data_IF_704988049048
#
_entry.id   IF_704988049048
#
_cell.length_a   1.000
_cell.length_b   1.000
_cell.length_c   1.000
_cell.angle_alpha   90.00
_cell.angle_beta   90.00
_cell.angle_gamma   90.00
#
_symmetry.space_group_name_H-M   'P 1'
#
loop_
_entity.id
_entity.type
_entity.pdbx_description
1 polymer ?
#
# COMPACT_ATOMS: atom_id res chain seq x y z
N UNK A 1 44.28 17.71 -19.33
CA UNK A 1 44.10 16.62 -18.64
C UNK A 1 42.76 16.76 -18.25
N UNK A 2 41.86 16.68 -19.14
CA UNK A 2 40.21 16.70 -18.96
C UNK A 2 39.60 15.46 -19.40
N UNK A 3 40.04 14.42 -19.83
CA UNK A 3 39.13 13.41 -20.17
C UNK A 3 38.91 12.38 -19.42
N UNK A 4 39.99 12.69 -18.34
CA UNK A 4 39.38 11.32 -16.99
C UNK A 4 38.23 11.29 -16.85
N UNK A 5 37.92 12.69 -15.75
CA UNK A 5 36.46 13.26 -15.14
C UNK A 5 35.46 12.82 -15.96
N UNK A 6 35.22 12.86 -17.24
CA UNK A 6 34.16 12.69 -17.77
C UNK A 6 33.75 11.02 -17.74
N UNK A 7 34.67 10.71 -18.87
CA UNK A 7 34.70 8.96 -18.08
C UNK A 7 34.39 8.75 -17.04
N UNK A 8 35.07 9.16 -16.02
CA UNK A 8 34.82 8.40 -14.52
C UNK A 8 33.15 8.88 -14.56
N UNK A 9 32.46 9.73 -14.45
CA UNK A 9 31.17 10.43 -14.41
C UNK A 9 30.13 9.44 -15.12
N UNK A 10 30.60 8.77 -16.45
CA UNK A 10 29.50 8.35 -16.96
C UNK A 10 29.85 6.72 -16.57
N UNK A 11 30.90 6.08 -16.27
CA UNK A 11 30.93 5.11 -15.24
C UNK A 11 30.07 4.97 -14.05
N UNK A 12 29.97 6.09 -13.37
CA UNK A 12 29.52 6.45 -12.39
C UNK A 12 27.84 5.85 -12.42
N UNK A 13 27.25 7.17 -13.73
CA UNK A 13 26.32 6.84 -13.78
C UNK A 13 25.71 5.35 -13.97
N UNK A 14 26.83 4.42 -14.77
CA UNK A 14 25.92 3.12 -15.53
C UNK A 14 26.39 2.68 -14.25
N UNK A 15 26.77 2.24 -13.19
CA UNK A 15 26.81 2.06 -11.75
C UNK A 15 25.35 1.70 -11.33
N UNK A 16 25.02 3.37 -11.42
CA UNK A 16 23.47 3.61 -10.88
C UNK A 16 22.51 3.18 -11.64
N UNK A 17 22.33 2.76 -12.98
CA UNK A 17 21.44 2.11 -13.71
C UNK A 17 21.53 1.06 -13.43
N UNK A 18 22.49 0.30 -13.58
CA UNK A 18 22.75 -1.21 -13.15
C UNK A 18 21.84 -1.74 -11.51
N UNK A 19 22.28 -0.87 -10.92
CA UNK A 19 21.75 -0.43 -9.20
C UNK A 19 20.15 -0.55 -9.78
N UNK A 20 19.92 0.43 -9.77
CA UNK A 20 18.53 0.70 -10.31
C UNK A 20 16.80 -0.40 -10.60
N UNK A 21 17.99 -0.99 -12.33
CA UNK A 21 17.59 -1.51 -12.80
C UNK A 21 17.21 -2.93 -12.29
N UNK A 22 18.34 -2.99 -11.33
CA UNK A 22 18.17 -4.89 -10.69
C UNK A 22 17.66 -4.70 -9.30
N UNK A 23 17.16 -3.45 -8.55
CA UNK A 23 16.40 -3.40 -7.69
C UNK A 23 14.76 -3.50 -7.69
N UNK A 24 14.38 -3.02 -9.28
CA UNK A 24 13.55 -2.61 -10.42
C UNK A 24 13.05 -3.93 -10.26
N UNK A 25 13.95 -4.75 -10.78
CA UNK A 25 13.51 -6.57 -10.94
C UNK A 25 13.22 -7.58 -9.75
N UNK A 26 13.94 -7.28 -8.77
CA UNK A 26 13.62 -7.75 -7.37
C UNK A 26 12.53 -7.13 -7.06
N UNK A 27 11.97 -6.24 -6.70
CA UNK A 27 10.84 -5.66 -6.28
C UNK A 27 9.62 -6.11 -7.17
N UNK A 28 9.47 -6.44 -8.37
CA UNK A 28 8.82 -6.93 -9.34
C UNK A 28 8.86 -8.62 -8.68
N UNK A 29 9.72 -9.15 -8.33
CA UNK A 29 9.55 -10.70 -8.07
C UNK A 29 8.50 -11.00 -7.18
N UNK A 30 7.78 -10.06 -6.12
CA UNK A 30 6.74 -10.18 -5.63
C UNK A 30 5.48 -9.82 -6.15
N UNK A 31 5.35 -9.27 -7.50
CA UNK A 31 3.80 -9.55 -8.41
C UNK A 31 4.28 -11.18 -8.97
N UNK A 32 3.34 -11.80 -9.13
CA UNK A 32 3.03 -12.51 -10.42
C UNK A 32 3.07 -12.71 -11.99
N UNK A 33 3.68 -13.06 -12.48
CA UNK A 33 3.51 -13.09 -14.19
C UNK A 33 2.13 -13.37 -14.49
N UNK A 34 1.64 -12.57 -15.24
CA UNK A 34 0.70 -12.64 -16.14
C UNK A 34 0.84 -13.15 -17.71
N UNK A 35 0.39 -13.94 -18.53
CA UNK A 35 0.40 -13.56 -19.74
C UNK A 35 -0.95 -13.66 -20.44
N UNK A 36 -0.93 -12.98 -22.35
CA UNK A 36 -2.45 -12.89 -22.47
C UNK A 36 -3.08 -14.39 -22.41
N UNK A 37 -4.39 -14.25 -21.67
CA UNK A 37 -5.24 -15.21 -21.54
C UNK A 37 -5.94 -15.32 -22.81
N UNK A 38 -4.94 -16.60 -23.56
CA UNK A 38 -5.72 -17.44 -24.70
C UNK A 38 -7.23 -18.29 -24.16
N UNK A 39 -6.77 -18.19 -22.77
CA UNK A 39 -8.17 -19.69 -22.14
C UNK A 39 -8.53 -19.24 -21.51
N UNK A 40 -8.96 -19.68 -19.92
CA UNK A 40 -9.79 -19.23 -18.79
C UNK A 40 -8.84 -20.14 -17.60
N UNK A 41 -7.93 -19.35 -17.10
CA UNK A 41 -6.99 -19.87 -16.22
C UNK A 41 -6.89 -19.15 -15.03
N UNK A 42 -7.33 -19.50 -13.74
CA UNK A 42 -7.28 -18.56 -12.39
C UNK A 42 -5.72 -18.74 -11.66
N UNK A 43 -5.32 -17.43 -12.23
CA UNK A 43 -3.71 -17.10 -11.63
C UNK A 43 -4.20 -16.64 -10.05
N UNK A 44 -3.09 -17.27 -9.37
CA UNK A 44 -2.55 -17.28 -7.55
C UNK A 44 -2.06 -15.87 -7.53
N UNK A 45 -2.74 -14.78 -6.89
CA UNK A 45 -1.75 -13.85 -6.66
C UNK A 45 -0.96 -13.62 -5.81
N UNK A 46 -0.57 -14.57 -4.99
CA UNK A 46 -0.02 -14.90 -4.05
C UNK A 46 1.23 -15.75 -4.89
N UNK A 47 1.43 -16.11 -6.21
CA UNK A 47 2.29 -17.35 -6.48
C UNK A 47 3.92 -16.37 -6.58
N UNK A 48 3.97 -15.11 -6.88
CA UNK A 48 5.49 -14.80 -5.70
C UNK A 48 5.78 -14.86 -4.57
N UNK A 49 4.76 -15.64 -3.73
CA UNK A 49 5.06 -15.40 -2.41
C UNK A 49 5.08 -16.62 -1.88
N UNK A 50 5.40 -17.78 -2.89
CA UNK A 50 4.65 -19.28 -2.42
C UNK A 50 5.74 -19.68 -1.48
N UNK A 51 7.14 -19.62 -1.63
CA UNK A 51 8.27 -19.37 -0.98
C UNK A 51 7.90 -19.53 0.83
N UNK A 52 6.85 -19.15 0.81
CA UNK A 52 6.38 -18.36 2.67
C UNK A 52 5.19 -19.13 2.74
N UNK A 53 5.30 -19.21 4.46
CA UNK A 53 4.22 -19.84 5.00
C UNK A 53 3.07 -18.96 4.68
N UNK A 54 1.99 -19.46 4.44
CA UNK A 54 0.42 -18.98 4.41
C UNK A 54 -0.17 -17.72 4.76
N UNK A 55 -0.13 -17.51 5.82
CA UNK A 55 -0.21 -16.62 7.01
C UNK A 55 1.18 -15.53 6.49
N UNK A 56 2.32 -15.85 6.24
CA UNK A 56 3.28 -14.83 6.18
C UNK A 56 3.24 -14.39 4.75
N UNK A 57 2.68 -15.09 3.86
CA UNK A 57 2.68 -14.46 2.62
C UNK A 57 1.38 -13.80 2.53
N UNK A 58 0.51 -13.98 2.74
CA UNK A 58 -0.95 -13.17 3.48
C UNK A 58 -0.69 -11.75 4.35
N UNK A 59 -0.20 -11.88 5.01
CA UNK A 59 0.52 -10.32 5.81
C UNK A 59 1.68 -9.59 4.95
N UNK A 60 1.96 -10.33 4.33
CA UNK A 60 3.20 -9.84 3.45
C UNK A 60 2.26 -9.07 2.00
N UNK A 61 1.69 -9.96 1.40
CA UNK A 61 1.01 -9.79 0.10
C UNK A 61 0.13 -8.35 0.57
N UNK A 62 -0.44 -8.34 2.01
CA UNK A 62 -1.31 -7.78 2.57
C UNK A 62 -1.15 -5.88 2.61
N UNK A 63 0.61 -6.20 2.44
CA UNK A 63 1.08 -4.59 2.81
C UNK A 63 1.31 -4.17 0.99
N UNK A 64 1.33 -4.60 -0.10
CA UNK A 64 1.33 -3.81 -1.22
C UNK A 64 0.09 -4.32 -2.17
N UNK A 65 -0.78 -5.55 -2.06
CA UNK A 65 -1.55 -5.62 -3.20
C UNK A 65 -3.00 -4.67 -2.13
N UNK A 66 -3.04 -4.69 -1.16
CA UNK A 66 -4.34 -4.29 -0.66
C UNK A 66 -5.39 -5.01 0.17
N UNK A 67 -5.26 -6.57 -0.07
CA UNK A 67 -6.37 -7.20 -0.15
C UNK A 67 -5.84 -7.91 1.21
N UNK A 68 -7.23 -8.36 2.05
CA UNK A 68 -7.41 -8.68 3.36
C UNK A 68 -6.35 -10.40 3.41
N UNK A 69 -6.26 -10.70 2.04
CA UNK A 69 -6.46 -12.25 2.43
C UNK A 69 -7.15 -13.23 3.33
N UNK A 70 -7.94 -12.74 4.19
CA UNK A 70 -9.15 -13.82 4.89
C UNK A 70 -10.29 -13.02 4.36
N UNK A 71 -11.40 -13.88 4.45
CA UNK A 71 -12.52 -13.40 4.70
C UNK A 71 -12.93 -12.63 6.04
N UNK A 72 -13.67 -11.62 5.81
CA UNK A 72 -14.27 -10.77 7.66
C UNK A 72 -14.93 -11.39 8.66
N UNK A 73 -14.85 -11.46 9.67
CA UNK A 73 -15.35 -12.70 10.26
C UNK A 73 -16.66 -12.77 10.23
N UNK A 74 -17.49 -12.41 9.90
CA UNK A 74 -18.69 -12.06 9.70
C UNK A 74 -19.29 -12.73 8.42
N UNK A 75 -18.40 -13.20 7.06
CA UNK A 75 -18.47 -13.94 6.44
C UNK A 75 -18.88 -15.42 6.70
N UNK A 76 -17.17 -15.69 7.87
CA UNK A 76 -17.28 -17.26 8.27
C UNK A 76 -18.20 -17.49 9.07
N UNK A 77 -19.12 -16.66 9.97
CA UNK A 77 -20.41 -16.53 10.55
C UNK A 77 -21.24 -17.00 9.65
N UNK A 78 -21.38 -16.51 8.42
CA UNK A 78 -22.40 -16.67 7.67
C UNK A 78 -22.28 -17.55 6.77
N UNK A 79 -21.21 -18.71 6.55
CA UNK A 79 -20.71 -20.01 5.92
C UNK A 79 -20.71 -21.08 6.84
N UNK A 80 -20.73 -21.06 8.38
CA UNK A 80 -21.46 -21.57 9.53
C UNK A 80 -22.81 -21.70 9.46
N UNK A 81 -23.69 -20.21 9.31
CA UNK A 81 -24.96 -20.45 9.30
C UNK A 81 -25.64 -21.51 8.28
N UNK A 82 -24.82 -21.18 6.97
CA UNK A 82 -25.04 -21.98 6.01
C UNK A 82 -24.85 -23.69 5.65
N UNK A 83 -24.41 -24.12 6.92
CA UNK A 83 -23.80 -25.57 6.99
C UNK A 83 -22.48 -25.66 6.15
N UNK A 84 -21.79 -24.76 5.82
CA UNK A 84 -20.16 -24.87 4.83
C UNK A 84 -19.11 -24.73 6.13
N UNK A 85 -19.33 -23.88 7.22
CA UNK A 85 -18.05 -24.50 8.49
C UNK A 85 -19.06 -25.30 9.40
N UNK A 86 -18.33 -26.58 9.74
CA UNK A 86 -19.34 -27.37 11.04
C UNK A 86 -18.43 -26.87 12.49
N UNK A 87 -19.11 -27.29 13.43
CA UNK A 87 -18.88 -26.54 15.04
C UNK A 87 -17.12 -27.48 15.12
N UNK A 88 -17.56 -28.66 14.70
CA UNK A 88 -16.10 -29.59 14.98
C UNK A 88 -14.82 -28.92 14.28
N UNK A 89 -14.85 -28.33 12.99
CA UNK A 89 -14.10 -27.76 12.25
C UNK A 89 -13.11 -26.29 13.41
N UNK A 90 -14.61 -25.79 13.62
CA UNK A 90 -14.19 -24.45 14.48
C UNK A 90 -13.46 -25.06 16.12
N UNK A 91 -14.07 -25.92 16.43
CA UNK A 91 -13.30 -26.27 17.71
C UNK A 91 -11.62 -26.97 17.52
N UNK A 92 -11.82 -27.52 16.52
CA UNK A 92 -10.35 -28.34 16.19
C UNK A 92 -9.63 -27.00 16.00
N UNK A 93 -9.86 -25.74 15.29
CA UNK A 93 -9.26 -24.87 14.52
C UNK A 93 -8.73 -24.04 16.36
N UNK A 94 -9.68 -23.75 16.93
CA UNK A 94 -9.32 -22.53 18.52
C UNK A 94 -8.55 -23.99 19.35
N UNK A 95 -8.90 -25.12 18.84
CA UNK A 95 -8.00 -26.09 20.27
C UNK A 95 -6.51 -26.07 20.84
N UNK A 96 -6.02 -25.57 19.96
CA UNK A 96 -4.05 -25.18 20.50
C UNK A 96 -4.60 -24.22 21.38
N UNK A 97 -5.40 -23.05 21.10
CA UNK A 97 -5.28 -21.74 21.76
C UNK A 97 -6.07 -21.96 22.94
N UNK A 98 -6.83 -23.07 23.16
CA UNK A 98 -7.50 -23.11 24.76
C UNK A 98 -6.58 -23.65 25.65
N UNK A 99 -6.60 -22.86 26.54
CA UNK A 99 -5.77 -23.14 27.62
C UNK A 99 -7.24 -23.86 29.21
N UNK A 100 -6.45 -24.55 30.37
CA UNK A 100 -6.91 -25.08 30.95
C UNK A 100 -7.87 -24.21 31.64
N UNK A 101 -8.47 -23.09 31.63
CA UNK A 101 -9.51 -22.29 32.20
C UNK A 101 -10.85 -22.36 32.26
N UNK A 102 -11.43 -22.03 33.23
CA UNK A 102 -13.05 -22.45 33.52
C UNK A 102 -13.76 -21.15 34.36
N UNK A 103 -14.50 -20.77 33.71
CA UNK A 103 -15.44 -19.44 34.16
C UNK A 103 -17.16 -20.20 34.49
N UNK A 104 -17.64 -20.16 35.80
CA UNK A 104 -18.77 -20.37 36.35
C UNK A 104 -19.90 -19.28 35.77
N UNK A 105 -20.77 -19.51 34.98
CA UNK A 105 -21.77 -18.57 34.70
C UNK A 105 -23.37 -19.19 35.71
N UNK A 106 -24.01 -18.87 36.40
CA UNK A 106 -24.80 -19.76 37.34
C UNK A 106 -24.68 -20.84 37.88
N UNK A 107 -25.49 -21.98 37.49
CA UNK A 107 -25.04 -23.12 37.27
C UNK A 107 -24.17 -24.20 36.42
N UNK A 108 -24.09 -23.40 35.09
CA UNK A 108 -23.05 -23.32 34.06
C UNK A 108 -21.55 -23.78 34.29
N UNK A 109 -20.69 -24.59 33.94
CA UNK A 109 -18.90 -24.00 34.21
C UNK A 109 -18.59 -24.01 32.46
N UNK A 110 -18.24 -23.15 32.05
CA UNK A 110 -17.81 -22.91 30.60
C UNK A 110 -16.31 -22.72 30.40
N UNK A 111 -15.82 -23.88 29.70
CA UNK A 111 -14.40 -23.88 29.44
C UNK A 111 -13.86 -22.64 28.67
N UNK A 112 -12.81 -22.29 28.75
CA UNK A 112 -11.72 -21.41 27.87
C UNK A 112 -12.11 -21.63 25.99
N UNK A 113 -12.39 -22.72 25.82
CA UNK A 113 -12.34 -23.50 24.34
C UNK A 113 -13.74 -23.15 24.34
N UNK A 114 -14.77 -23.51 24.88
CA UNK A 114 -16.28 -22.74 24.44
C UNK A 114 -16.53 -22.10 24.51
N UNK A 115 -15.72 -20.83 25.09
CA UNK A 115 -15.63 -19.65 25.18
C UNK A 115 -15.33 -19.29 23.87
N UNK A 116 -14.22 -19.92 23.32
CA UNK A 116 -13.41 -19.00 22.25
C UNK A 116 -14.32 -19.62 20.98
N UNK A 117 -14.76 -20.79 21.28
CA UNK A 117 -15.76 -21.49 19.97
C UNK A 117 -17.35 -20.78 19.90
N UNK A 118 -17.61 -19.94 21.29
CA UNK A 118 -18.77 -19.03 20.68
C UNK A 118 -18.44 -17.83 20.38
N UNK A 119 -17.44 -17.36 20.54
CA UNK A 119 -17.20 -16.16 20.05
C UNK A 119 -17.09 -16.19 18.56
N UNK A 120 -16.30 -17.19 18.04
CA UNK A 120 -16.22 -17.40 16.65
C UNK A 120 -17.64 -17.56 15.98
N UNK A 121 -18.75 -17.89 16.42
CA UNK A 121 -19.75 -18.49 16.10
C UNK A 121 -21.20 -17.40 15.81
N UNK A 122 -20.64 -16.71 16.86
CA UNK A 122 -21.58 -16.02 17.38
C UNK A 122 -21.39 -14.18 17.55
N UNK A 123 -19.79 -14.48 17.51
CA UNK A 123 -19.43 -12.99 17.83
C UNK A 123 -19.28 -12.37 19.35
N UNK A 124 -18.62 -11.07 19.85
CA UNK A 124 -18.80 -10.45 20.94
C UNK A 124 -20.15 -10.35 21.17
N UNK A 125 -21.17 -10.31 20.16
CA UNK A 125 -22.79 -9.32 19.98
C UNK A 125 -22.19 -8.28 20.29
N UNK A 126 -23.48 -7.33 19.81
CA UNK A 126 -23.68 -6.04 20.43
C UNK A 126 -23.86 -6.07 21.57
N UNK A 127 -22.83 -5.18 22.80
CA UNK A 127 -23.12 -5.40 23.94
C UNK A 127 -24.03 -4.02 24.06
N UNK A 128 -25.45 -4.49 24.83
CA UNK A 128 -26.27 -3.07 24.76
C UNK A 128 -25.78 -2.16 25.54
N UNK A 129 -25.79 -0.86 25.40
CA UNK A 129 -24.81 0.17 26.52
C UNK A 129 -25.11 -0.35 27.96
N UNK A 130 -26.84 -0.44 28.11
CA UNK A 130 -27.60 -0.52 29.52
C UNK A 130 -26.38 -2.00 30.09
N UNK A 131 -26.17 -3.11 29.35
CA UNK A 131 -25.53 -4.12 30.31
C UNK A 131 -24.27 -4.02 30.45
N UNK A 132 -23.53 -3.34 29.49
CA UNK A 132 -21.84 -3.09 29.56
C UNK A 132 -21.82 -1.95 31.05
N UNK A 133 -22.96 -1.17 30.84
CA UNK A 133 -23.11 0.01 32.35
C UNK A 133 -23.16 -0.97 33.32
N UNK A 134 -24.22 -1.98 33.51
CA UNK A 134 -24.64 -2.89 34.54
C UNK A 134 -23.81 -3.82 34.85
N UNK A 135 -23.06 -4.58 34.10
CA UNK A 135 -22.46 -5.58 34.12
C UNK A 135 -20.51 -5.14 34.70
N UNK A 136 -20.28 -3.95 33.75
CA UNK A 136 -19.27 -3.52 34.52
C UNK A 136 -19.01 -2.62 35.75
N UNK A 137 -20.15 -1.86 35.97
CA UNK A 137 -20.26 -0.80 37.41
C UNK A 137 -20.72 -1.78 38.45
N UNK A 138 -20.87 -2.95 38.42
CA UNK A 138 -20.78 -3.76 39.54
C UNK A 138 -19.78 -4.55 39.93
N UNK A 139 -19.31 -5.12 38.80
CA UNK A 139 -17.62 -5.18 38.99
C UNK A 139 -17.03 -4.56 39.99
N UNK A 140 -17.32 -3.27 39.42
CA UNK A 140 -16.45 -1.99 40.20
C UNK A 140 -16.89 -1.65 41.48
N UNK A 141 -17.58 -2.29 41.85
CA UNK A 141 -17.84 -2.04 43.29
C UNK A 141 -16.61 -3.23 44.27
N UNK A 142 -15.91 -4.06 43.65
CA UNK A 142 -15.03 -5.18 43.98
C UNK A 142 -13.83 -4.25 44.81
N UNK A 143 -13.97 -3.87 46.37
CA UNK A 143 -12.38 -2.74 46.78
C UNK A 143 -10.99 -3.42 46.22
N UNK A 144 -11.00 -4.52 45.84
CA UNK A 144 -9.93 -4.81 44.97
C UNK A 144 -9.07 -4.41 43.57
N UNK A 145 -10.83 -4.46 42.63
CA UNK A 145 -10.18 -3.95 41.43
C UNK A 145 -11.13 -2.28 41.24
N UNK A 146 -11.31 -1.72 42.45
CA UNK A 146 -11.51 -0.25 42.68
C UNK A 146 -9.73 0.19 43.07
N UNK A 147 -9.25 -0.58 43.88
CA UNK A 147 -7.81 -0.16 43.92
C UNK A 147 -6.68 -0.73 42.87
N UNK A 148 -6.95 -1.59 41.81
CA UNK A 148 -6.40 -1.64 40.77
C UNK A 148 -6.62 -0.75 39.91
N UNK A 149 -8.02 -0.43 39.49
CA UNK A 149 -8.69 0.88 38.82
C UNK A 149 -8.42 2.39 39.27
N UNK A 150 -7.99 2.49 40.27
CA UNK A 150 -7.51 3.80 41.30
C UNK A 150 -5.92 3.62 40.82
N UNK A 151 -5.07 3.21 40.67
CA UNK A 151 -3.86 2.63 41.03
C UNK A 151 -3.71 3.24 39.67
N UNK A 152 -4.18 2.49 38.48
CA UNK A 152 -4.36 2.60 36.76
C UNK A 152 -4.38 3.93 36.49
N UNK A 153 -5.98 4.11 37.29
CA UNK A 153 -6.63 6.00 36.90
C UNK A 153 -5.54 7.21 37.75
N UNK A 154 -5.34 6.79 38.82
CA UNK A 154 -3.85 7.54 39.37
C UNK A 154 -2.33 7.75 38.25
N UNK A 155 -2.67 6.93 37.66
CA UNK A 155 -1.19 6.57 36.91
C UNK A 155 -1.43 7.45 35.88
N UNK A 156 -2.81 7.74 35.16
CA UNK A 156 -3.31 7.39 33.92
C UNK A 156 -4.27 9.15 33.52
N UNK A 157 -3.21 10.28 34.58
CA UNK A 157 -3.81 11.96 33.64
C UNK A 157 -3.31 12.31 32.60
N UNK A 158 -3.71 11.61 31.55
CA UNK A 158 -3.74 12.88 30.27
C UNK A 158 -2.43 12.28 29.52
N UNK A 159 -1.23 11.40 29.87
CA UNK A 159 -0.17 11.10 29.50
C UNK A 159 -0.09 9.84 28.12
N UNK A 160 -1.34 9.14 28.49
CA UNK A 160 -1.67 7.81 28.05
C UNK A 160 -2.01 7.79 26.28
N UNK A 161 -3.04 9.24 26.30
CA UNK A 161 -3.84 9.52 25.17
C UNK A 161 -2.22 10.19 24.48
N UNK A 162 -1.87 11.06 24.63
CA UNK A 162 -0.45 11.46 24.09
C UNK A 162 0.69 10.68 23.67
N UNK A 163 1.03 9.88 24.93
CA UNK A 163 1.81 8.75 24.24
C UNK A 163 1.41 8.00 22.93
N UNK A 164 0.05 7.21 23.28
CA UNK A 164 -0.68 6.35 22.52
C UNK A 164 -0.61 6.95 21.07
N UNK A 165 -0.28 8.18 20.45
CA UNK A 165 -0.60 9.28 19.51
C UNK A 165 0.73 9.63 18.85
N UNK A 166 1.85 9.47 20.14
CA UNK A 166 3.00 9.68 19.50
C UNK A 166 3.86 8.27 19.03
N UNK A 167 3.20 6.79 19.57
CA UNK A 167 3.71 5.85 18.81
C UNK A 167 3.07 5.83 17.58
N UNK A 168 1.64 5.77 17.41
CA UNK A 168 1.40 5.69 15.87
C UNK A 168 1.94 7.07 15.16
N UNK A 169 2.55 7.86 15.54
CA UNK A 169 2.82 9.10 14.58
C UNK A 169 4.35 7.92 14.67
N UNK A 170 4.70 7.69 14.81
CA UNK A 170 6.76 6.92 14.74
C UNK A 170 6.24 5.76 13.69
N UNK A 171 4.95 4.97 14.60
CA UNK A 171 5.03 3.99 13.55
C UNK A 171 4.38 4.29 11.74
N UNK A 172 3.51 5.21 11.55
CA UNK A 172 3.10 5.72 10.90
C UNK A 172 4.75 6.46 9.54
N UNK A 173 5.04 7.41 10.32
CA UNK A 173 6.84 7.39 10.25
C UNK A 173 7.53 6.79 9.51
N UNK A 174 7.45 5.20 9.85
CA UNK A 174 8.16 4.31 9.36
C UNK A 174 7.45 3.42 8.79
N UNK A 175 6.21 3.74 8.38
CA UNK A 175 5.48 3.21 7.44
C UNK A 175 5.21 3.53 6.08
N UNK A 176 5.75 5.08 5.89
CA UNK A 176 5.91 5.77 4.88
C UNK A 176 7.62 5.90 4.25
N UNK A 177 7.50 4.96 2.41
CA UNK A 177 7.80 3.71 1.84
C UNK A 177 8.28 3.08 1.81
N UNK A 178 8.22 2.44 3.08
CA UNK A 178 8.35 0.82 3.19
C UNK A 178 6.92 0.21 3.14
N UNK A 179 5.69 0.42 3.12
CA UNK A 179 4.60 0.23 3.23
C UNK A 179 3.38 1.14 2.77
N UNK A 180 3.54 2.33 2.08
CA UNK A 180 2.75 3.49 1.54
C UNK A 180 3.81 4.16 0.54
N UNK A 181 3.20 4.58 -0.33
CA UNK A 181 3.87 5.61 -0.94
C UNK A 181 3.82 7.18 -0.90
N UNK A 182 4.44 7.59 -1.38
CA UNK A 182 4.00 9.63 -1.04
C UNK A 182 2.41 10.20 -1.79
N UNK A 183 1.91 9.26 -2.94
CA UNK A 183 0.81 9.37 -3.34
C UNK A 183 -0.65 8.20 -2.21
N UNK A 184 -0.37 7.32 -1.86
CA UNK A 184 -0.80 6.57 -0.92
C UNK A 184 -1.14 7.43 0.10
N UNK A 185 0.15 7.77 0.93
CA UNK A 185 0.36 8.69 2.00
C UNK A 185 -1.17 10.01 1.89
N UNK A 186 -0.78 10.95 0.42
CA UNK A 186 -1.53 11.91 0.31
C UNK A 186 -2.99 11.96 0.16
N UNK A 187 -3.30 10.73 -0.57
CA UNK A 187 -5.27 10.33 -0.73
C UNK A 187 -5.53 9.72 0.57
N UNK A 188 -4.81 9.75 1.73
CA UNK A 188 -5.11 9.09 3.22
C UNK A 188 -5.59 10.69 3.91
N UNK A 189 -4.54 11.77 3.35
CA UNK A 189 -4.26 12.74 4.28
C UNK A 189 -5.31 13.85 3.70
N UNK A 190 -4.91 14.04 2.30
CA UNK A 190 -5.69 15.67 1.55
C UNK A 190 -7.17 15.10 0.95
N UNK A 191 -7.38 13.99 0.99
CA UNK A 191 -8.48 13.50 0.53
C UNK A 191 -8.35 13.60 -1.50
N UNK A 192 -7.45 12.98 -1.83
CA UNK A 192 -7.15 13.07 -2.79
C UNK A 192 -7.47 11.80 -3.66
N UNK A 193 -7.21 11.65 -4.89
CA UNK A 193 -7.12 9.93 -5.60
C UNK A 193 -5.68 10.28 -6.47
N UNK A 194 -5.01 10.66 -5.82
CA UNK A 194 -3.53 10.52 -7.00
C UNK A 194 -3.27 8.83 -7.38
N UNK A 195 -3.55 7.94 -6.30
CA UNK A 195 -3.16 6.62 -7.22
C UNK A 195 -4.14 6.17 -8.12
N UNK A 196 -5.19 6.79 -8.36
CA UNK A 196 -6.08 6.32 -8.81
C UNK A 196 -5.77 7.02 -10.47
N UNK A 197 -5.73 8.25 -10.33
CA UNK A 197 -4.93 9.23 -11.40
C UNK A 197 -3.70 8.72 -12.14
N UNK A 198 -2.65 8.43 -11.45
CA UNK A 198 -1.65 7.64 -11.69
C UNK A 198 -2.06 6.65 -12.50
N UNK A 199 -2.85 5.70 -12.05
CA UNK A 199 -3.42 4.34 -12.59
C UNK A 199 -4.28 4.65 -13.97
N UNK A 200 -4.79 5.52 -14.20
CA UNK A 200 -5.89 5.69 -15.15
C UNK A 200 -4.93 6.12 -16.68
N UNK A 201 -3.99 7.12 -16.24
CA UNK A 201 -3.28 7.19 -17.01
C UNK A 201 -2.11 6.08 -17.51
N UNK A 202 -1.34 5.48 -16.58
CA UNK A 202 -0.80 3.96 -16.69
C UNK A 202 -1.75 3.14 -17.72
N UNK A 203 -3.00 3.14 -17.29
CA UNK A 203 -3.76 2.09 -18.38
C UNK A 203 -4.06 2.60 -19.74
N UNK A 204 -3.76 3.58 -20.10
CA UNK A 204 -4.36 4.35 -21.29
C UNK A 204 -3.54 3.81 -21.83
N UNK A 205 -1.99 4.48 -21.25
CA UNK A 205 -0.43 4.50 -22.04
C UNK A 205 -0.21 2.64 -22.29
N UNK A 206 -0.36 1.73 -21.41
CA UNK A 206 -0.01 0.69 -21.25
C UNK A 206 -0.91 -0.20 -22.55
N UNK A 207 -2.29 0.45 -22.74
CA UNK A 207 -3.26 -0.16 -23.64
C UNK A 207 -3.27 -0.13 -24.78
N UNK A 208 -2.65 1.57 -25.45
CA UNK A 208 -2.02 1.80 -26.72
C UNK A 208 -0.79 1.05 -26.91
N UNK A 209 0.43 1.04 -26.08
CA UNK A 209 1.34 0.63 -26.73
C UNK A 209 1.81 -0.93 -26.51
N UNK A 210 0.92 -1.44 -25.74
CA UNK A 210 0.61 -2.86 -25.82
C UNK A 210 -0.24 -3.60 -26.81
N UNK A 211 -1.04 -3.04 -27.40
CA UNK A 211 -1.85 -3.56 -28.76
C UNK A 211 -0.78 -3.92 -29.75
N UNK A 212 -1.21 -4.94 -29.98
CA UNK A 212 -0.46 -6.00 -31.18
C UNK A 212 -1.34 -5.81 -32.84
N UNK A 213 -1.85 -5.13 -32.35
CA UNK A 213 -2.65 -4.73 -33.84
C UNK A 213 -3.86 -5.19 -33.94
N UNK A 214 -4.86 -4.91 -32.69
CA UNK A 214 -6.40 -5.03 -32.63
C UNK A 214 -7.14 -3.88 -33.24
N UNK A 215 -6.69 -2.67 -32.42
CA UNK A 215 -7.09 -1.60 -32.74
C UNK A 215 -6.82 -0.93 -34.28
N UNK A 216 -8.00 -0.05 -34.45
CA UNK A 216 -7.65 0.16 -35.96
C UNK A 216 -6.50 1.27 -36.24
N UNK A 217 -6.48 2.12 -35.02
CA UNK A 217 -5.66 3.23 -35.02
C UNK A 217 -4.06 2.66 -33.82
N UNK A 218 -2.95 2.54 -34.31
CA UNK A 218 -2.12 2.60 -34.02
C UNK A 218 -1.39 3.40 -33.13
N UNK A 219 -0.62 3.24 -31.99
CA UNK A 219 -0.15 4.04 -31.23
C UNK A 219 1.08 4.74 -31.90
N UNK A 220 1.47 6.00 -32.12
CA UNK A 220 2.36 6.76 -32.92
C UNK A 220 3.78 6.06 -32.35
N UNK A 221 4.84 6.04 -32.69
CA UNK A 221 6.13 6.33 -32.40
C UNK A 221 6.38 5.52 -31.80
N UNK A 222 6.04 3.82 -31.75
CA UNK A 222 6.08 2.65 -30.64
C UNK A 222 7.33 2.24 -31.08
N UNK A 223 8.51 2.84 -32.08
CA UNK A 223 9.59 2.50 -32.07
C UNK A 223 10.58 3.26 -31.19
N UNK A 224 10.25 4.27 -30.63
CA UNK A 224 10.73 4.63 -29.50
C UNK A 224 10.67 4.19 -28.03
N UNK A 225 10.35 2.80 -27.74
CA UNK A 225 10.10 2.39 -26.55
C UNK A 225 8.96 2.84 -25.88
N UNK A 226 8.61 1.94 -24.88
CA UNK A 226 7.02 2.64 -23.93
C UNK A 226 7.32 3.97 -23.58
N UNK A 227 8.56 3.96 -23.01
CA UNK A 227 9.16 5.56 -22.15
C UNK A 227 9.17 6.60 -23.30
N UNK A 228 10.29 6.24 -23.73
CA UNK A 228 10.30 7.25 -24.94
C UNK A 228 9.29 7.67 -25.92
N UNK A 229 8.21 6.82 -26.51
CA UNK A 229 6.81 7.05 -27.41
C UNK A 229 6.12 7.73 -26.17
N UNK A 230 5.74 7.89 -24.76
CA UNK A 230 5.21 8.45 -23.99
C UNK A 230 5.55 9.61 -23.66
N UNK A 231 6.78 10.06 -23.82
CA UNK A 231 7.82 11.01 -23.28
C UNK A 231 7.24 11.70 -24.69
N UNK A 232 7.39 11.94 -25.40
CA UNK A 232 7.02 12.40 -26.84
C UNK A 232 5.67 12.99 -26.85
N UNK A 233 4.86 12.04 -26.90
CA UNK A 233 3.46 11.88 -27.36
C UNK A 233 2.84 12.92 -25.95
N UNK A 234 2.90 12.62 -24.50
CA UNK A 234 2.68 13.28 -23.37
C UNK A 234 2.66 15.07 -23.95
N UNK A 235 3.72 14.94 -24.53
CA UNK A 235 3.79 16.75 -24.58
C UNK A 235 3.00 17.17 -25.13
N UNK A 236 2.17 16.47 -26.29
CA UNK A 236 1.38 16.68 -27.20
C UNK A 236 -0.23 16.26 -26.81
N UNK A 237 -0.16 15.73 -25.90
CA UNK A 237 -1.52 15.81 -25.28
C UNK A 237 -1.95 16.51 -24.32
N UNK A 238 -3.05 16.89 -23.77
CA UNK A 238 -3.07 17.73 -22.89
C UNK A 238 -3.57 17.51 -20.90
N UNK A 239 -3.43 15.88 -20.99
CA UNK A 239 -3.57 14.70 -19.67
C UNK A 239 -2.95 15.62 -19.00
N UNK A 240 -1.92 15.64 -18.64
CA UNK A 240 -0.81 16.77 -17.80
C UNK A 240 -1.70 18.05 -17.21
N UNK A 241 -2.37 18.78 -18.40
CA UNK A 241 -2.85 20.38 -17.66
C UNK A 241 -4.05 19.59 -16.97
N UNK A 242 -5.04 18.77 -17.35
CA UNK A 242 -5.94 18.49 -16.97
C UNK A 242 -5.76 17.62 -15.67
N UNK A 243 -4.68 17.02 -15.28
CA UNK A 243 -4.36 16.83 -13.82
C UNK A 243 -3.77 17.78 -12.81
N UNK A 244 -3.75 19.10 -13.79
CA UNK A 244 -3.58 20.29 -12.78
C UNK A 244 -2.21 20.13 -12.86
N UNK A 245 -0.93 19.69 -13.45
CA UNK A 245 0.12 19.51 -13.29
C UNK A 245 0.72 21.09 -14.09
N UNK A 246 1.63 21.48 -13.46
CA UNK A 246 2.05 23.08 -13.75
C UNK A 246 3.47 22.67 -14.63
N UNK A 247 3.49 23.62 -16.05
CA UNK A 247 4.75 23.93 -16.64
C UNK A 247 4.51 22.08 -17.21
N UNK A 248 3.87 21.52 -17.74
CA UNK A 248 4.03 20.26 -18.15
C UNK A 248 4.64 19.36 -19.58
N UNK A 249 4.52 19.93 -20.42
CA UNK A 249 5.49 20.29 -21.51
C UNK A 249 6.67 20.54 -21.14
N UNK A 250 7.09 20.98 -20.46
CA UNK A 250 8.52 21.51 -19.98
C UNK A 250 9.15 20.64 -19.14
N UNK A 251 8.62 20.27 -18.07
CA UNK A 251 8.92 18.99 -17.26
C UNK A 251 9.23 17.86 -17.88
N UNK A 252 8.42 17.77 -19.10
CA UNK A 252 8.83 16.14 -20.14
C UNK A 252 9.66 16.58 -20.72
N UNK A 253 10.38 17.44 -21.27
CA UNK A 253 11.20 18.24 -22.09
C UNK A 253 12.75 17.90 -21.29
N UNK A 254 12.31 18.39 -19.85
CA UNK A 254 13.75 18.32 -18.83
C UNK A 254 13.92 16.78 -18.21
N UNK A 255 12.73 15.55 -18.44
CA UNK A 255 13.04 14.76 -17.88
C UNK A 255 14.14 14.19 -18.78
N UNK A 256 15.31 12.89 -18.44
CA UNK A 256 16.32 12.61 -19.08
C UNK A 256 15.46 11.46 -19.78
N UNK A 257 16.35 10.98 -20.99
CA UNK A 257 16.39 10.40 -22.16
C UNK A 257 15.99 8.59 -21.78
N UNK A 258 17.08 8.24 -21.05
CA UNK A 258 16.91 6.71 -20.06
C UNK A 258 15.75 6.84 -19.55
N UNK A 259 15.12 5.72 -19.39
CA UNK A 259 14.49 5.77 -18.19
C UNK A 259 15.15 5.39 -17.02
N UNK A 260 16.16 4.35 -16.72
CA UNK A 260 16.96 4.24 -15.19
C UNK A 260 16.88 5.75 -14.92
N UNK A 261 17.58 6.85 -15.72
CA UNK A 261 17.71 8.21 -15.16
C UNK A 261 16.71 8.96 -15.11
N UNK A 262 15.70 8.88 -15.31
CA UNK A 262 13.90 9.18 -14.99
C UNK A 262 13.69 8.90 -13.40
N UNK A 263 14.05 7.65 -13.58
CA UNK A 263 13.25 6.80 -12.55
C UNK A 263 14.59 7.30 -11.29
N UNK A 264 15.65 7.74 -11.14
CA UNK A 264 16.46 8.23 -10.53
C UNK A 264 16.05 9.66 -10.28
N UNK A 265 16.12 10.61 -11.14
CA UNK A 265 15.71 11.77 -11.14
C UNK A 265 14.67 11.86 -9.80
N UNK A 266 13.42 10.86 -10.38
CA UNK A 266 12.29 11.13 -9.95
C UNK A 266 12.38 10.67 -8.42
N UNK A 267 13.40 9.59 -8.08
CA UNK A 267 13.53 9.42 -6.66
C UNK A 267 14.19 10.24 -5.67
N UNK A 268 14.87 11.36 -6.59
CA UNK A 268 16.22 12.11 -5.82
C UNK A 268 15.27 13.20 -5.69
N UNK A 269 14.21 13.98 -6.71
CA UNK A 269 13.45 14.89 -6.33
C UNK A 269 12.37 14.40 -5.24
N UNK A 270 11.93 13.99 -5.04
CA UNK A 270 10.95 13.06 -3.96
C UNK A 270 11.90 13.15 -2.69
N UNK A 271 13.27 13.07 -3.04
CA UNK A 271 14.15 13.08 -1.40
C UNK A 271 14.00 11.56 -0.76
N UNK A 272 13.68 10.61 -1.66
CA UNK A 272 13.11 9.54 -0.80
C UNK A 272 14.39 8.43 -0.75
N UNK A 273 14.61 7.82 0.74
CA UNK A 273 15.96 7.28 0.96
C UNK A 273 16.26 6.22 0.43
N UNK A 274 17.42 5.88 0.12
CA UNK A 274 17.36 4.66 -0.71
C UNK A 274 17.53 3.70 -0.12
N UNK A 275 17.16 3.08 1.52
CA UNK A 275 17.15 1.92 1.91
C UNK A 275 15.08 1.83 1.70
N UNK A 276 14.86 2.73 1.38
CA UNK A 276 12.92 2.74 0.94
C UNK A 276 12.82 1.86 -0.56
N UNK A 277 13.56 2.42 -1.58
CA UNK A 277 13.83 1.93 -2.95
C UNK A 277 12.94 1.31 -3.17
N UNK A 278 13.18 -0.17 -2.95
CA UNK A 278 13.21 -1.20 -3.00
C UNK A 278 11.42 -1.31 -2.74
N UNK A 279 11.28 -1.02 -1.71
CA UNK A 279 9.73 -0.88 -1.13
C UNK A 279 8.79 -0.12 -1.75
N UNK A 280 9.05 0.75 -2.02
CA UNK A 280 8.47 1.84 -3.18
C UNK A 280 7.86 1.17 -4.24
N UNK A 281 9.32 0.46 -5.17
CA UNK A 281 8.97 0.14 -6.32
C UNK A 281 8.13 -1.19 -6.09
N UNK A 282 7.90 -2.08 -5.45
CA UNK A 282 7.13 -3.03 -4.68
C UNK A 282 5.70 -2.48 -4.84
N UNK A 283 5.54 -1.68 -4.09
CA UNK A 283 4.26 -0.57 -3.97
C UNK A 283 3.48 -0.05 -5.25
N UNK A 284 4.47 0.18 -6.17
CA UNK A 284 4.22 1.45 -8.00
C UNK A 284 3.80 0.08 -8.22
N UNK A 285 4.78 -1.18 -8.11
CA UNK A 285 4.20 -2.68 -9.18
C UNK A 285 3.21 -3.23 -8.97
N UNK A 286 2.74 -3.49 -7.55
CA UNK A 286 1.35 -4.03 -7.25
C UNK A 286 0.20 -3.51 -7.05
N UNK A 287 0.56 -1.95 -7.89
CA UNK A 287 -1.18 -1.04 -8.26
C UNK A 287 -1.59 -1.21 -9.39
N UNK A 288 -1.22 -2.37 -10.26
CA UNK A 288 -1.67 -2.65 -11.57
C UNK A 288 -1.01 -3.88 -11.79
N UNK A 289 -1.18 -4.82 -10.81
CA UNK A 289 -0.59 -6.27 -11.18
C UNK A 289 -0.94 -6.94 -12.44
N UNK A 290 -1.95 -6.37 -12.81
CA UNK A 290 -2.27 -7.44 -13.75
C UNK A 290 -1.08 -6.93 -15.19
N UNK A 291 -1.36 -5.54 -15.43
CA UNK A 291 -0.48 -4.68 -16.06
C UNK A 291 1.06 -5.20 -15.39
N UNK A 292 1.64 -5.15 -14.94
CA UNK A 292 2.64 -5.39 -14.12
C UNK A 292 3.29 -5.97 -14.68
N UNK A 293 2.15 -7.94 -13.95
CA UNK A 293 2.76 -9.15 -14.14
C UNK A 293 2.46 -9.45 -15.96
N UNK A 294 1.97 -8.52 -17.04
CA UNK A 294 1.99 -8.94 -17.60
C UNK A 294 3.36 -8.36 -18.56
N UNK A 295 3.70 -7.10 -18.27
CA UNK A 295 5.28 -6.42 -18.25
C UNK A 295 6.27 -7.48 -18.20
N UNK A 296 6.11 -8.26 -16.84
CA UNK A 296 6.97 -9.13 -16.90
C UNK A 296 6.94 -10.48 -17.48
N UNK A 297 5.83 -10.77 -17.65
CA UNK A 297 5.82 -12.10 -19.08
C UNK A 297 6.37 -11.05 -20.41
N UNK A 298 6.12 -10.20 -20.63
CA UNK A 298 6.68 -9.50 -21.65
C UNK A 298 8.23 -9.33 -22.15
N UNK A 299 8.44 -8.80 -20.87
CA UNK A 299 9.96 -8.72 -21.06
C UNK A 299 10.87 -10.11 -21.21
N UNK A 300 10.27 -11.10 -20.59
CA UNK A 300 10.82 -12.51 -20.64
C UNK A 300 11.21 -13.03 -22.33
N UNK A 301 10.06 -12.05 -23.11
CA UNK A 301 10.10 -12.88 -24.53
C UNK A 301 10.66 -12.55 -25.51
N UNK A 302 11.76 -12.69 -25.38
CA UNK A 302 13.00 -11.74 -26.21
C UNK A 302 12.81 -12.33 -27.67
N UNK A 303 12.62 -13.30 -27.97
CA UNK A 303 12.22 -14.03 -29.00
C UNK A 303 11.02 -13.65 -30.14
N UNK A 304 10.02 -13.02 -29.25
CA UNK A 304 8.81 -12.44 -29.65
C UNK A 304 8.52 -11.31 -30.71
N UNK A 305 8.23 -11.55 -32.24
CA UNK A 305 7.97 -9.89 -32.76
C UNK A 305 8.01 -8.64 -32.35
N UNK A 306 6.59 -8.91 -31.27
CA UNK A 306 6.22 -7.30 -30.82
C UNK A 306 7.28 -6.73 -29.38
N UNK A 307 7.81 -7.86 -29.06
CA UNK A 307 8.74 -7.62 -28.17
C UNK A 307 10.23 -7.03 -28.42
N UNK A 308 10.40 -7.71 -29.60
CA UNK A 308 11.78 -7.37 -30.54
C UNK A 308 11.67 -5.71 -31.15
N UNK A 309 10.39 -5.60 -32.26
CA UNK A 309 9.98 -4.71 -32.52
C UNK A 309 9.76 -3.50 -31.76
N UNK A 310 9.00 -3.14 -30.49
CA UNK A 310 8.43 -2.77 -29.69
C UNK A 310 8.80 -2.60 -28.06
N UNK A 311 9.94 -2.74 -27.88
CA UNK A 311 10.61 -3.06 -26.17
C UNK A 311 9.95 -2.23 -25.37
N UNK A 312 9.92 -3.36 -24.17
CA UNK A 312 9.04 -2.61 -22.77
C UNK A 312 9.24 -3.69 -21.49
N UNK A 313 9.44 -3.05 -20.35
CA UNK A 313 9.65 -3.86 -19.17
C UNK A 313 9.27 -2.79 -18.25
N UNK A 314 9.81 -3.09 -17.18
CA UNK A 314 9.13 -2.88 -15.94
C UNK A 314 10.49 -1.46 -15.15
N UNK A 315 11.50 -1.21 -15.84
CA UNK A 315 11.81 0.51 -15.47
C UNK A 315 11.29 1.39 -16.58
N UNK A 316 10.88 1.15 -17.46
CA UNK A 316 10.09 1.86 -18.37
C UNK A 316 8.64 2.21 -18.44
N UNK A 317 7.70 1.38 -17.43
CA UNK A 317 6.81 1.13 -16.78
C UNK A 317 6.95 2.19 -15.16
N UNK A 318 7.76 2.19 -14.63
CA UNK A 318 8.48 2.67 -13.44
C UNK A 318 8.88 4.23 -13.61
N UNK A 319 9.78 4.41 -14.11
CA UNK A 319 9.82 5.71 -14.77
C UNK A 319 8.68 6.81 -15.10
N UNK A 320 7.82 6.01 -16.11
CA UNK A 320 6.79 7.19 -16.06
C UNK A 320 5.19 7.25 -14.86
N UNK A 321 5.13 6.17 -13.76
CA UNK A 321 4.83 5.88 -12.59
C UNK A 321 4.66 7.28 -11.93
N UNK A 322 6.80 7.22 -11.47
CA UNK A 322 7.38 7.89 -10.34
C UNK A 322 7.10 9.14 -10.99
N UNK A 323 7.34 9.46 -11.96
CA UNK A 323 7.10 10.72 -12.39
C UNK A 323 5.46 11.64 -12.58
N UNK A 324 4.50 10.62 -12.57
CA UNK A 324 2.94 11.52 -12.03
C UNK A 324 3.31 11.29 -10.63
N UNK A 325 3.38 10.28 -9.85
CA UNK A 325 3.53 10.70 -8.52
C UNK A 325 4.44 12.25 -7.66
N UNK A 326 5.31 11.82 -8.40
CA UNK A 326 6.13 12.73 -8.34
C UNK A 326 5.70 14.43 -8.61
N UNK A 327 4.67 14.85 -9.62
CA UNK A 327 4.33 15.91 -9.97
C UNK A 327 2.63 16.26 -9.12
N UNK A 328 1.96 14.75 -9.15
CA UNK A 328 0.80 15.10 -8.27
C UNK A 328 0.60 15.04 -6.96
N UNK A 329 1.89 14.68 -5.87
CA UNK A 329 2.13 14.93 -4.63
C UNK A 329 3.07 16.24 -4.42
N UNK A 330 3.82 17.19 -5.21
CA UNK A 330 4.26 18.33 -5.00
C UNK A 330 3.36 19.09 -5.22
N UNK A 331 2.29 19.09 -6.16
CA UNK A 331 0.80 20.03 -6.95
C UNK A 331 -0.06 19.81 -5.11
N UNK A 332 -0.10 18.43 -4.69
CA UNK A 332 -1.58 18.16 -3.32
C UNK A 332 -0.32 19.35 -2.50
N UNK A 333 1.08 18.87 -2.25
CA UNK A 333 1.19 19.17 -0.81
C UNK A 333 1.43 20.60 -1.14
N UNK A 334 1.49 21.00 -1.99
CA UNK A 334 1.78 22.63 -2.20
C UNK A 334 0.20 23.57 -1.79
N UNK A 335 -0.35 22.75 -2.53
CA UNK A 335 -2.09 23.55 -2.47
C UNK A 335 -2.54 23.44 -1.53
N UNK A 336 -2.15 22.07 -0.34
CA UNK A 336 -3.31 21.95 0.64
C UNK A 336 -2.53 22.03 1.58
N UNK A 337 -1.73 21.59 1.83
CA UNK A 337 -0.26 21.64 2.77
C UNK A 337 0.50 22.65 2.94
N UNK A 338 0.68 23.20 1.79
CA UNK A 338 2.08 24.62 1.49
C UNK A 338 3.56 24.09 1.58
N UNK A 339 3.71 22.79 1.85
CA UNK A 339 4.82 22.02 1.98
C UNK A 339 4.92 21.60 0.61
N UNK A 340 6.36 21.35 0.40
CA UNK A 340 7.02 21.11 -1.17
C UNK A 340 6.71 19.04 -0.87
N UNK A 341 6.36 18.60 -1.55
CA UNK A 341 5.81 17.22 -1.96
C UNK A 341 7.13 16.24 -2.16
N UNK A 342 7.88 16.47 -0.91
CA UNK A 342 9.18 15.72 -0.79
C UNK A 342 8.92 15.13 0.69
N UNK A 343 9.86 13.52 0.48
CA UNK A 343 9.77 12.72 1.62
C UNK A 343 10.05 13.56 2.77
N UNK A 344 11.27 14.31 2.99
CA UNK A 344 11.50 14.75 3.66
C UNK A 344 10.42 15.96 4.61
N UNK A 345 10.10 16.85 3.67
CA UNK A 345 9.48 17.86 3.69
C UNK A 345 7.77 16.96 4.26
N UNK A 346 7.39 16.14 4.08
CA UNK A 346 5.99 15.40 4.43
C UNK A 346 6.40 14.60 5.95
N UNK A 347 7.52 14.09 6.06
CA UNK A 347 7.71 13.36 7.90
C UNK A 347 7.94 14.72 8.51
N UNK A 348 8.76 16.07 8.11
CA UNK A 348 8.97 17.24 9.17
C UNK A 348 7.44 17.85 9.08
N UNK A 349 6.58 17.82 8.33
CA UNK A 349 5.06 18.19 9.02
C UNK A 349 4.10 16.88 9.79
N UNK A 350 4.67 15.77 9.22
CA UNK A 350 3.98 15.22 10.86
C UNK A 350 4.90 15.10 12.47
N UNK A 351 5.91 15.70 12.09
CA UNK A 351 6.62 16.02 13.52
C UNK A 351 6.08 17.37 13.97
N UNK A 352 5.33 17.92 13.24
CA UNK A 352 5.01 19.26 13.78
C UNK A 352 3.82 19.53 13.93
N UNK A 353 2.60 18.29 14.12
CA UNK A 353 1.32 18.20 14.30
C UNK A 353 1.31 16.43 14.32
N UNK A 354 1.48 15.65 15.97
CA UNK A 354 1.70 14.45 15.82
C UNK A 354 0.45 14.12 16.14
N UNK A 355 -0.17 14.94 17.19
CA UNK A 355 -1.92 14.80 17.68
C UNK A 355 -2.57 14.71 16.59
N UNK A 356 -2.98 15.69 16.05
CA UNK A 356 -3.76 16.53 15.07
C UNK A 356 -3.77 15.39 13.36
N UNK A 357 -2.43 14.50 13.44
CA UNK A 357 -2.15 13.42 12.24
C UNK A 357 -2.77 12.09 12.82
N UNK A 358 -2.32 11.70 13.94
CA UNK A 358 -2.76 10.55 14.68
C UNK A 358 -4.25 10.53 15.05
N UNK A 359 -5.14 11.54 15.07
CA UNK A 359 -6.24 11.50 15.25
C UNK A 359 -7.13 11.63 14.07
N UNK A 360 -6.48 12.01 13.07
CA UNK A 360 -7.38 12.44 11.48
C UNK A 360 -7.08 10.82 11.18
N UNK A 361 -5.66 10.12 10.91
CA UNK A 361 -6.14 9.02 10.69
C UNK A 361 -6.54 7.81 10.69
N UNK A 362 -7.25 7.79 12.19
CA UNK A 362 -8.01 7.15 13.18
C UNK A 362 -9.83 7.47 12.70
N UNK A 363 -10.09 8.48 12.32
CA UNK A 363 -11.38 8.69 12.12
C UNK A 363 -11.01 8.37 10.86
N UNK A 364 -10.20 8.28 9.79
CA UNK A 364 -10.45 7.89 8.64
C UNK A 364 -10.21 6.63 8.37
N UNK A 365 -9.31 6.05 9.30
CA UNK A 365 -9.87 4.50 9.32
C UNK A 365 -10.79 3.62 9.83
N UNK A 366 -11.73 4.73 10.63
CA UNK A 366 -12.83 4.43 11.22
C UNK A 366 -12.66 3.77 12.37
N UNK A 367 -11.53 3.95 13.15
CA UNK A 367 -11.01 3.64 14.26
C UNK A 367 -11.03 4.24 15.76
N UNK A 368 -11.54 5.47 15.48
CA UNK A 368 -11.50 6.94 16.44
C UNK A 368 -12.89 5.93 16.92
N UNK A 369 -12.69 6.29 18.75
CA UNK A 369 -13.96 5.68 19.13
C UNK A 369 -15.11 6.91 19.51
N UNK A 370 -15.99 6.88 18.82
CA UNK A 370 -17.32 7.93 19.13
C UNK A 370 -17.29 8.72 20.18
N UNK A 371 -16.89 8.28 21.31
CA UNK A 371 -16.88 9.20 22.64
C UNK A 371 -16.28 10.37 22.34
N UNK A 372 -15.12 9.97 21.98
CA UNK A 372 -13.71 10.91 21.48
C UNK A 372 -14.14 12.38 20.65
N UNK A 373 -15.21 12.43 19.95
CA UNK A 373 -15.88 13.25 19.01
C UNK A 373 -15.98 14.21 19.57
N UNK A 374 -16.99 14.45 20.75
CA UNK A 374 -17.58 15.07 21.30
C UNK A 374 -16.60 16.10 22.04
N UNK A 375 -15.35 15.91 22.49
CA UNK A 375 -14.23 15.87 22.97
C UNK A 375 -13.23 17.42 22.40
N UNK A 376 -13.48 17.23 21.25
CA UNK A 376 -12.50 17.75 19.96
C UNK A 376 -12.99 19.07 19.56
#
# INVERSE_FOLDING_TARGET
>A
MTGSTAQEVESFKEIERIEVRSLIHLAGESISHFWPMQTFIHHNPLHGLEHLPIHRAIAEAGTFLGGRGYLPNREFRDLYRQGRIMEDAITDAVGSFAGNHFVTIGTRNISHLEALRMLLIHGTGAVPHDVRDAVFLKACEDSPIMELCSRLQSSGTHRDAHLSFDYQTDQIRKSLGPQETLAAWCDQMCSTSIQEEINQELIKWCAGFLDQGHAPWPMPMREKTFYGSWKVLAQREGSGFLLGIPDWTRKLQHLPDSPEDAVLACLHAMGLPQDVWSNVFTLHLAQLPGWTGFLKWRADQVDQEWQTAFPIDLVQYLAVRLFYERELVQRVCQDRLGIPGTYTAIVSSMEHFPFGYGLYRMFRAGRLNPEMIPAL
#
